data_IF_557984753389
#
_entry.id   IF_557984753389
#
_cell.length_a   1.000
_cell.length_b   1.000
_cell.length_c   1.000
_cell.angle_alpha   90.00
_cell.angle_beta   90.00
_cell.angle_gamma   90.00
#
_symmetry.space_group_name_H-M   'P 1'
#
loop_
_entity.id
_entity.type
_entity.pdbx_description
1 polymer ?
#
# COMPACT_ATOMS: atom_id res chain seq x y z
N UNK A 1 4.72 8.56 4.42
CA UNK A 1 5.62 8.07 2.94
C UNK A 1 4.72 7.36 1.93
N UNK A 2 5.19 7.66 0.95
CA UNK A 2 4.23 7.57 -0.42
C UNK A 2 4.59 6.26 -1.07
N UNK A 3 4.44 5.16 -0.85
CA UNK A 3 4.33 3.98 -1.71
C UNK A 3 4.38 3.67 -3.22
N UNK A 4 5.41 3.19 -4.17
CA UNK A 4 4.97 3.19 -5.64
C UNK A 4 3.74 3.00 -6.00
N UNK A 5 3.35 2.91 -7.17
CA UNK A 5 2.05 2.25 -7.41
C UNK A 5 2.28 0.50 -7.95
N UNK A 6 1.42 0.03 -6.88
CA UNK A 6 1.50 -1.36 -7.04
C UNK A 6 2.55 -2.08 -6.31
N UNK A 7 3.11 -1.41 -5.41
CA UNK A 7 3.93 -1.95 -3.71
C UNK A 7 3.11 -1.82 -3.00
N UNK A 8 3.27 -3.14 -2.24
CA UNK A 8 1.97 -3.19 -0.85
C UNK A 8 3.11 -2.96 0.37
N UNK A 9 2.50 -2.90 1.42
CA UNK A 9 2.90 -3.31 2.54
C UNK A 9 2.50 -3.02 3.66
N UNK A 10 2.50 -4.57 4.34
CA UNK A 10 1.81 -4.57 5.38
C UNK A 10 2.79 -3.93 6.93
N UNK A 11 1.63 -3.81 7.71
CA UNK A 11 2.24 -2.94 9.06
C UNK A 11 1.17 -3.35 10.10
N UNK A 12 2.06 -3.85 11.25
CA UNK A 12 1.43 -4.10 12.29
C UNK A 12 0.62 -3.18 13.22
N UNK A 13 1.22 -1.88 13.66
CA UNK A 13 0.34 -0.25 13.74
C UNK A 13 0.99 0.81 13.50
N UNK A 14 0.68 2.03 13.63
CA UNK A 14 1.23 3.24 13.16
C UNK A 14 -0.03 4.05 12.78
N UNK A 15 0.40 5.48 12.66
CA UNK A 15 -0.25 6.69 12.31
C UNK A 15 -1.01 6.36 11.16
N UNK A 16 -2.01 7.70 10.74
CA UNK A 16 -3.07 7.46 9.71
C UNK A 16 -2.04 8.23 8.39
N UNK A 17 -0.75 8.65 8.73
CA UNK A 17 0.30 8.82 7.59
C UNK A 17 -0.52 10.04 6.19
N UNK A 18 -1.33 11.01 6.65
CA UNK A 18 -1.80 11.93 5.90
C UNK A 18 -3.18 10.79 5.23
N UNK A 19 -3.38 9.83 5.26
CA UNK A 19 -5.06 9.59 4.96
C UNK A 19 -6.09 9.36 5.46
N UNK A 20 -7.22 10.35 5.22
CA UNK A 20 -8.35 10.73 5.28
C UNK A 20 -9.11 9.65 5.85
N UNK A 21 -9.09 8.82 5.58
CA UNK A 21 -10.02 7.54 5.42
C UNK A 21 -9.45 6.90 7.14
N UNK A 22 -8.27 6.73 7.04
CA UNK A 22 -7.15 6.12 8.58
C UNK A 22 -7.57 6.71 9.27
N UNK A 23 -7.53 8.45 9.72
CA UNK A 23 -7.54 9.34 10.33
C UNK A 23 -9.26 8.96 10.85
N UNK A 24 -9.92 8.45 10.64
CA UNK A 24 -11.62 8.64 10.28
C UNK A 24 -11.40 7.34 11.39
N UNK A 25 -10.98 6.01 11.20
CA UNK A 25 -10.72 5.05 11.59
C UNK A 25 -10.21 5.19 12.89
N UNK A 26 -8.99 5.74 13.05
CA UNK A 26 -8.14 5.87 14.23
C UNK A 26 -9.04 6.37 15.11
N UNK A 27 -9.96 8.22 14.96
CA UNK A 27 -10.16 8.67 15.45
C UNK A 27 -11.80 7.95 16.16
N UNK A 28 -12.88 6.83 15.31
CA UNK A 28 -13.59 6.06 16.02
C UNK A 28 -13.30 5.20 17.04
N UNK A 29 -11.92 4.78 16.44
CA UNK A 29 -11.59 4.02 17.66
C UNK A 29 -10.70 4.66 18.67
N UNK A 30 -11.35 5.91 19.53
CA UNK A 30 -10.80 6.30 20.53
C UNK A 30 -9.42 6.52 20.55
N UNK A 31 -9.00 6.74 19.23
CA UNK A 31 -7.42 7.24 18.95
C UNK A 31 -6.34 5.81 19.02
N UNK A 32 -7.09 4.38 19.09
CA UNK A 32 -6.62 3.29 18.80
C UNK A 32 -5.96 3.19 17.50
N UNK A 33 -4.10 2.95 17.34
CA UNK A 33 -3.29 2.68 16.25
C UNK A 33 -2.97 1.39 16.25
N UNK A 34 -3.33 0.31 17.16
CA UNK A 34 -2.68 -0.83 17.77
C UNK A 34 -3.99 -1.71 16.46
N UNK A 35 -3.90 -1.71 15.46
CA UNK A 35 -4.32 -2.77 14.04
C UNK A 35 -3.58 -2.66 13.11
N UNK A 36 -3.49 -3.90 12.78
CA UNK A 36 -3.26 -4.18 11.57
C UNK A 36 -3.43 -3.76 9.80
N UNK A 37 -2.05 -3.00 9.02
CA UNK A 37 -3.06 -2.51 7.96
C UNK A 37 -2.04 -2.93 6.89
N UNK A 38 -2.93 -3.87 5.69
CA UNK A 38 -2.12 -3.51 4.19
C UNK A 38 -2.58 -2.54 3.65
N UNK A 39 -1.30 -1.65 3.03
CA UNK A 39 -1.10 -0.41 2.49
C UNK A 39 -0.93 -0.95 0.98
N UNK A 40 -1.58 -0.13 0.31
CA UNK A 40 -1.71 -0.71 -1.86
C UNK A 40 -1.18 0.80 -1.74
N UNK A 41 -0.03 1.00 -2.69
CA UNK A 41 0.43 2.05 -3.42
C UNK A 41 -0.01 2.35 -4.36
N UNK A 42 -0.12 3.94 -4.79
CA UNK A 42 -0.98 4.57 -5.88
C UNK A 42 0.48 5.08 -7.03
N UNK A 43 1.57 5.19 -6.11
CA UNK A 43 2.45 6.25 -6.07
C UNK A 43 1.98 7.53 -5.87
N UNK A 44 2.36 8.88 -6.57
CA UNK A 44 2.65 10.02 -6.68
C UNK A 44 2.37 11.05 -7.87
N UNK A 45 1.02 12.17 -6.99
CA UNK A 45 0.71 13.07 -8.77
C UNK A 45 2.10 13.43 -9.21
N UNK A 46 1.98 13.37 -10.82
CA UNK A 46 3.31 13.52 -11.65
C UNK A 46 3.21 15.34 -11.12
N UNK A 47 4.50 15.46 -11.59
CA UNK A 47 4.53 17.67 -11.37
C UNK A 47 4.20 17.81 -10.23
N UNK A 48 3.22 19.04 -10.69
CA UNK A 48 2.63 19.98 -9.28
C UNK A 48 1.30 19.60 -9.57
N UNK A 49 0.68 18.38 -10.17
CA UNK A 49 -0.99 18.02 -9.65
C UNK A 49 -1.51 18.22 -8.28
N UNK A 50 -2.18 18.46 -8.23
CA UNK A 50 -3.29 18.31 -7.03
C UNK A 50 -3.55 16.62 -6.56
N UNK A 51 -2.64 16.67 -5.02
CA UNK A 51 -2.81 15.52 -5.03
C UNK A 51 -4.68 14.90 -4.93
N UNK A 52 -5.57 16.05 -4.65
CA UNK A 52 -6.47 15.63 -4.11
C UNK A 52 -7.09 14.96 -5.96
N UNK A 53 -7.06 15.18 -6.56
CA UNK A 53 -7.27 15.52 -8.41
C UNK A 53 -6.68 14.35 -8.63
N UNK A 54 -5.55 13.50 -8.39
CA UNK A 54 -4.55 12.51 -8.54
C UNK A 54 -5.52 11.50 -8.15
N UNK A 55 -5.90 11.42 -6.99
CA UNK A 55 -6.72 10.22 -6.06
C UNK A 55 -8.03 10.32 -6.57
N UNK A 56 -8.80 11.09 -7.54
CA UNK A 56 -10.26 11.09 -8.08
C UNK A 56 -9.89 10.62 -9.37
N UNK A 57 -8.50 10.35 -10.02
CA UNK A 57 -8.20 10.40 -11.75
C UNK A 57 -8.59 8.60 -11.55
N UNK A 58 -8.79 8.47 -12.85
CA UNK A 58 -8.73 6.56 -12.86
C UNK A 58 -7.60 6.34 -13.44
N UNK A 59 -6.77 5.26 -13.37
CA UNK A 59 -5.86 4.70 -13.29
C UNK A 59 -5.76 4.72 -14.95
N UNK A 60 -4.36 4.95 -15.71
CA UNK A 60 -3.63 4.83 -16.88
C UNK A 60 -3.58 2.60 -17.06
N UNK A 61 -3.11 2.41 -18.13
CA UNK A 61 -3.21 1.42 -18.61
C UNK A 61 -1.91 0.67 -17.66
N UNK A 62 -0.81 1.16 -18.03
CA UNK A 62 0.48 0.82 -16.97
C UNK A 62 0.21 1.02 -15.31
N UNK A 63 -0.52 1.85 -15.05
CA UNK A 63 -0.66 1.82 -13.55
C UNK A 63 -1.94 0.48 -13.07
N UNK A 64 -2.89 0.41 -14.07
CA UNK A 64 -3.94 -0.15 -13.65
C UNK A 64 -3.52 -1.99 -13.86
N UNK A 65 -2.37 -2.26 -14.79
CA UNK A 65 -2.09 -3.26 -14.63
C UNK A 65 -1.24 -3.61 -13.39
N UNK A 66 -0.48 -3.06 -12.63
CA UNK A 66 0.25 -2.58 -11.43
C UNK A 66 -0.97 -3.09 -10.29
N UNK A 67 -1.77 -1.83 -10.41
CA UNK A 67 -3.08 -2.66 -9.60
C UNK A 67 -3.86 -3.77 -9.44
N UNK A 68 -4.02 -4.14 -10.89
CA UNK A 68 -4.66 -5.49 -10.97
C UNK A 68 -3.92 -6.24 -10.03
N UNK A 69 -2.20 -6.46 -10.72
CA UNK A 69 -1.60 -7.32 -9.82
C UNK A 69 -1.14 -7.30 -8.03
N UNK A 70 -1.29 -6.05 -7.86
CA UNK A 70 -1.18 -5.91 -6.48
C UNK A 70 -2.08 -6.78 -5.58
N UNK A 71 -3.32 -6.32 -6.41
CA UNK A 71 -4.51 -6.79 -5.30
C UNK A 71 -4.78 -8.22 -5.66
N UNK A 72 -3.98 -9.10 -6.42
CA UNK A 72 -4.08 -10.61 -6.19
C UNK A 72 -2.63 -10.50 -5.50
N UNK A 73 -1.79 -10.12 -4.98
CA UNK A 73 -0.56 -10.03 -4.01
C UNK A 73 -1.43 -9.64 -2.63
N UNK A 74 -2.18 -9.00 -2.44
CA UNK A 74 -2.80 -8.57 -1.26
C UNK A 74 -3.49 -9.51 -1.14
N UNK A 75 -4.66 -10.67 -1.36
CA UNK A 75 -5.11 -11.32 -1.39
C UNK A 75 -4.63 -12.83 -0.66
N UNK A 76 -3.23 -13.18 -1.50
CA UNK A 76 -2.08 -13.92 -0.75
C UNK A 76 -1.81 -13.40 0.00
N UNK A 77 -1.36 -11.98 0.79
CA UNK A 77 -0.52 -12.05 1.79
C UNK A 77 -2.04 -12.05 2.85
N UNK A 78 -3.36 -11.66 2.74
CA UNK A 78 -4.48 -11.79 3.64
C UNK A 78 -4.33 -13.64 3.74
N UNK A 79 -3.74 -14.04 3.19
CA UNK A 79 -4.19 -15.86 2.95
C UNK A 79 -3.07 -16.10 4.18
N UNK A 80 -1.85 -15.83 3.69
CA UNK A 80 -0.68 -15.92 4.47
C UNK A 80 -0.55 -15.29 5.92
N UNK A 81 -1.34 -14.32 6.51
CA UNK A 81 -1.49 -13.43 7.49
C UNK A 81 -2.36 -14.40 8.51
N UNK A 82 -3.30 -14.87 7.68
CA UNK A 82 -4.98 -15.75 8.35
C UNK A 82 -3.60 -16.87 8.78
N UNK A 83 -2.70 -17.40 8.13
CA UNK A 83 -2.65 -19.23 8.36
C UNK A 83 -1.33 -18.74 9.42
N UNK A 84 -0.52 -17.82 9.17
CA UNK A 84 0.98 -17.78 9.96
C UNK A 84 0.89 -16.39 10.65
N UNK A 85 0.43 -15.76 10.78
CA UNK A 85 0.22 -14.46 12.03
C UNK A 85 0.93 -13.39 11.13
N UNK A 86 0.54 -12.07 11.98
CA UNK A 86 0.78 -11.22 11.19
C UNK A 86 2.54 -11.00 11.21
N UNK A 87 3.39 -11.39 11.90
CA UNK A 87 5.00 -10.87 11.88
C UNK A 87 5.46 -12.33 11.22
N UNK A 88 4.72 -13.16 11.05
CA UNK A 88 5.76 -14.47 10.23
C UNK A 88 5.26 -13.38 8.36
N UNK A 89 4.06 -13.42 8.04
CA UNK A 89 3.76 -12.78 6.86
C UNK A 89 4.62 -11.48 6.52
N UNK A 90 4.68 -10.30 7.91
CA UNK A 90 5.32 -9.44 7.32
C UNK A 90 6.65 -9.80 7.29
N UNK A 91 7.24 -10.71 7.88
CA UNK A 91 8.78 -10.67 7.48
C UNK A 91 8.87 -11.37 6.07
N UNK A 92 7.62 -12.40 5.99
CA UNK A 92 8.32 -12.88 4.65
C UNK A 92 7.81 -12.29 3.05
N UNK A 93 6.78 -11.50 3.15
CA UNK A 93 6.18 -10.37 2.54
C UNK A 93 6.71 -8.99 2.14
N UNK A 94 6.98 -8.06 3.51
CA UNK A 94 7.36 -6.86 3.11
C UNK A 94 8.80 -6.81 2.41
N UNK A 95 9.94 -7.66 2.68
CA UNK A 95 11.55 -7.88 1.39
C UNK A 95 10.98 -7.76 -0.31
N UNK A 96 9.53 -8.63 -0.17
CA UNK A 96 9.57 -8.93 -1.66
C UNK A 96 9.22 -8.21 -2.64
N UNK A 97 8.14 -6.89 -1.39
CA UNK A 97 7.28 -5.38 -2.00
C UNK A 97 8.59 -4.93 -2.61
N UNK A 98 9.77 -4.73 -1.03
CA UNK A 98 10.55 -4.15 -1.33
C UNK A 98 11.31 -3.78 -2.66
N UNK A 99 11.90 -5.17 -2.96
CA UNK A 99 12.63 -5.47 -4.12
C UNK A 99 11.77 -5.12 -5.59
N UNK A 100 10.19 -5.26 -5.61
CA UNK A 100 9.84 -5.31 -6.60
C UNK A 100 9.65 -3.60 -6.95
N UNK A 101 9.66 -2.84 -5.83
CA UNK A 101 10.07 -1.61 -6.45
C UNK A 101 11.33 -0.93 -6.72
N UNK A 102 12.52 -1.31 -6.63
CA UNK A 102 14.01 -1.42 -7.03
C UNK A 102 13.75 -1.66 -8.25
N UNK A 103 12.87 -3.06 -8.71
CA UNK A 103 13.17 -3.53 -10.22
C UNK A 103 12.07 -1.94 -10.72
N UNK A 104 11.29 -1.52 -10.41
CA UNK A 104 10.21 -0.38 -11.12
C UNK A 104 11.38 0.90 -11.58
N UNK A 105 12.69 1.24 -10.55
CA UNK A 105 12.93 2.19 -10.11
C UNK A 105 14.31 2.08 -11.84
N UNK A 106 14.79 0.77 -11.67
CA UNK A 106 15.71 0.69 -12.21
C UNK A 106 15.23 0.53 -13.91
N UNK A 107 14.09 0.59 -14.48
CA UNK A 107 13.29 0.21 -16.01
C UNK A 107 13.35 1.79 -16.46
N UNK A 108 13.72 1.25 -17.80
CA UNK A 108 13.90 3.36 -18.36
C UNK A 108 12.55 3.31 -18.99
N UNK A 109 12.02 4.54 -19.19
CA UNK A 109 10.46 4.91 -19.37
C UNK A 109 10.06 4.21 -20.62
#
# INVERSE_FOLDING_TARGET
MTLPCGVLRLQDKGGHGSHNGLKSVIYHFRGNREFARLRIGIGRPPGQMDPKAFLLQKFNATSRERIDTALQEGVDALKLLLSKGLTETARSFNPQQKYKHIRLQTMPP
#
